data_IF_304859789903
#
_entry.id   IF_304859789903
#
_cell.length_a   1.000
_cell.length_b   1.000
_cell.length_c   1.000
_cell.angle_alpha   90.00
_cell.angle_beta   90.00
_cell.angle_gamma   90.00
#
_symmetry.space_group_name_H-M   'P 1'
#
loop_
_entity.id
_entity.type
_entity.pdbx_description
1 polymer ?
#
# COMPACT_ATOMS: atom_id res chain seq x y z
N UNK A 1 64.19 -5.12 14.13
CA UNK A 1 63.97 -6.21 13.88
C UNK A 1 62.39 -6.37 13.53
N UNK A 2 62.06 -6.18 11.88
CA UNK A 2 60.69 -5.58 11.49
C UNK A 2 60.30 -6.78 10.48
N UNK A 3 59.00 -7.51 10.40
CA UNK A 3 58.62 -8.67 10.10
C UNK A 3 57.78 -8.21 9.60
N UNK A 4 57.96 -8.19 7.42
CA UNK A 4 57.33 -7.86 6.53
C UNK A 4 56.27 -8.73 6.68
N UNK A 5 55.01 -8.72 7.20
CA UNK A 5 53.84 -9.50 6.56
C UNK A 5 53.71 -9.02 5.24
N UNK A 6 53.95 -10.03 4.39
CA UNK A 6 53.53 -10.71 2.84
C UNK A 6 52.34 -10.70 2.67
N UNK A 7 51.71 -9.51 2.63
CA UNK A 7 50.21 -9.79 1.96
C UNK A 7 50.16 -10.79 0.13
N UNK A 8 49.66 -11.64 0.86
CA UNK A 8 49.16 -12.43 0.03
C UNK A 8 48.38 -12.24 -0.79
N UNK A 9 48.36 -12.30 -2.15
CA UNK A 9 47.62 -11.68 -3.08
C UNK A 9 46.65 -12.62 -3.70
N UNK A 10 45.21 -11.98 -3.91
CA UNK A 10 44.04 -13.13 -3.88
C UNK A 10 43.96 -13.66 -4.85
N UNK A 11 45.47 -14.20 -5.68
CA UNK A 11 45.50 -14.96 -6.55
C UNK A 11 46.34 -16.19 -5.73
N UNK A 12 47.37 -15.83 -4.60
CA UNK A 12 48.32 -16.66 -4.00
C UNK A 12 47.32 -17.95 -2.86
N UNK A 13 45.90 -16.80 -2.61
CA UNK A 13 44.88 -17.67 -1.54
C UNK A 13 44.87 -18.56 -2.30
N UNK A 14 43.80 -18.05 -3.78
CA UNK A 14 43.58 -19.32 -4.21
C UNK A 14 44.46 -20.29 -5.13
N UNK A 15 45.48 -19.90 -5.03
CA UNK A 15 46.16 -21.38 -5.42
C UNK A 15 46.36 -22.49 -3.90
N UNK A 16 46.44 -22.05 -3.02
CA UNK A 16 47.02 -22.37 -1.99
C UNK A 16 45.69 -23.44 -1.53
N UNK A 17 44.05 -22.46 -1.99
CA UNK A 17 43.03 -23.38 -1.74
C UNK A 17 42.79 -24.63 -2.63
N UNK A 18 43.30 -24.28 -4.05
CA UNK A 18 43.05 -25.36 -5.26
C UNK A 18 44.07 -26.82 -4.43
N UNK A 19 45.44 -26.75 -3.94
CA UNK A 19 46.01 -27.65 -3.78
C UNK A 19 45.09 -28.97 -2.50
N UNK A 20 44.01 -28.02 -2.18
CA UNK A 20 43.12 -29.02 -1.00
C UNK A 20 42.18 -29.81 -1.76
N UNK A 21 41.91 -29.62 -3.13
CA UNK A 21 40.85 -29.83 -3.58
C UNK A 21 41.32 -31.47 -4.27
N UNK A 22 40.14 -32.33 -3.72
CA UNK A 22 40.53 -33.76 -4.62
C UNK A 22 40.64 -33.93 -6.05
N UNK A 23 41.57 -34.58 -6.64
CA UNK A 23 42.48 -34.47 -7.76
C UNK A 23 41.59 -34.28 -9.24
N UNK A 24 40.37 -34.17 -9.15
CA UNK A 24 39.73 -34.47 -10.31
C UNK A 24 39.60 -32.39 -10.63
N UNK A 25 39.16 -32.03 -9.17
CA UNK A 25 38.46 -30.91 -9.29
C UNK A 25 39.49 -29.86 -9.08
N UNK A 26 40.67 -30.01 -8.69
CA UNK A 26 42.10 -29.48 -8.64
C UNK A 26 42.81 -29.46 -9.77
N UNK A 27 42.20 -30.11 -11.02
CA UNK A 27 43.07 -30.05 -12.43
C UNK A 27 42.09 -29.65 -12.99
N UNK A 28 40.92 -29.40 -12.65
CA UNK A 28 40.10 -28.87 -13.72
C UNK A 28 39.99 -27.06 -13.49
N UNK A 29 40.32 -26.37 -11.85
CA UNK A 29 40.51 -25.50 -11.36
C UNK A 29 42.21 -25.07 -11.76
N UNK A 30 43.07 -25.56 -12.04
CA UNK A 30 44.45 -25.43 -12.74
C UNK A 30 44.25 -25.20 -14.37
N UNK A 31 43.33 -26.19 -15.11
CA UNK A 31 42.76 -25.64 -16.78
C UNK A 31 42.32 -24.67 -16.39
N UNK A 32 41.30 -23.98 -15.61
CA UNK A 32 40.81 -22.70 -15.82
C UNK A 32 41.67 -21.62 -15.49
N UNK A 33 42.69 -21.76 -14.53
CA UNK A 33 43.68 -20.47 -13.90
C UNK A 33 44.77 -20.47 -15.01
N UNK A 34 45.18 -22.00 -15.50
CA UNK A 34 46.82 -21.43 -16.07
C UNK A 34 46.59 -22.23 -17.83
N UNK A 35 45.29 -22.84 -18.02
CA UNK A 35 44.92 -23.44 -19.64
C UNK A 35 45.16 -22.18 -20.80
N UNK A 36 45.26 -22.49 -21.76
CA UNK A 36 45.52 -21.68 -22.86
C UNK A 36 43.84 -21.23 -23.39
N UNK A 37 43.95 -20.53 -24.47
CA UNK A 37 42.50 -20.47 -25.01
C UNK A 37 42.24 -21.43 -25.44
N UNK A 38 42.60 -22.48 -26.33
CA UNK A 38 41.73 -23.74 -26.69
C UNK A 38 41.41 -24.70 -25.75
N UNK A 39 41.66 -24.71 -24.49
CA UNK A 39 41.29 -25.36 -23.32
C UNK A 39 40.65 -24.53 -22.61
N UNK A 40 40.27 -23.33 -22.65
CA UNK A 40 38.99 -22.67 -21.52
C UNK A 40 38.39 -22.28 -22.83
N UNK A 41 38.16 -22.45 -24.14
CA UNK A 41 37.32 -22.90 -25.01
C UNK A 41 36.51 -24.19 -24.82
N UNK A 42 37.14 -25.47 -24.87
CA UNK A 42 36.69 -26.51 -24.46
C UNK A 42 36.05 -26.60 -23.09
N UNK A 43 36.42 -25.82 -21.78
CA UNK A 43 35.91 -25.95 -20.77
C UNK A 43 34.43 -25.51 -21.20
N UNK A 44 34.49 -23.90 -21.80
CA UNK A 44 32.99 -23.28 -21.43
C UNK A 44 32.00 -24.17 -22.68
N UNK A 45 32.62 -24.65 -23.90
CA UNK A 45 32.28 -25.81 -24.52
C UNK A 45 31.28 -27.04 -23.98
N UNK A 46 31.90 -27.72 -22.88
CA UNK A 46 31.64 -28.61 -21.89
C UNK A 46 30.85 -28.20 -20.90
N UNK A 47 30.87 -26.87 -21.07
CA UNK A 47 30.01 -26.13 -19.90
C UNK A 47 28.58 -25.99 -20.25
N UNK A 48 28.93 -25.17 -21.53
CA UNK A 48 27.36 -25.19 -22.49
C UNK A 48 26.95 -26.61 -22.52
N UNK A 49 27.16 -27.93 -22.76
CA UNK A 49 26.58 -28.87 -23.18
C UNK A 49 25.87 -29.20 -21.69
N UNK A 50 26.68 -29.59 -20.61
CA UNK A 50 26.27 -30.29 -19.48
C UNK A 50 25.33 -29.12 -18.86
N UNK A 51 25.07 -27.98 -19.20
CA UNK A 51 23.82 -26.97 -18.79
C UNK A 51 22.67 -27.33 -19.81
N UNK A 52 23.24 -27.32 -20.85
CA UNK A 52 22.08 -27.43 -22.10
C UNK A 52 21.20 -28.84 -21.48
N UNK A 53 22.03 -29.65 -21.31
CA UNK A 53 21.67 -31.18 -20.99
C UNK A 53 20.84 -31.05 -19.57
N UNK A 54 20.99 -30.34 -18.95
CA UNK A 54 20.75 -30.41 -17.36
C UNK A 54 19.27 -29.12 -17.69
N UNK A 55 19.14 -28.35 -18.32
CA UNK A 55 17.96 -27.31 -18.99
C UNK A 55 16.82 -28.05 -19.40
N UNK A 56 17.31 -29.17 -20.49
CA UNK A 56 16.30 -30.25 -21.14
C UNK A 56 15.61 -31.23 -20.01
N UNK A 57 16.68 -31.47 -18.83
CA UNK A 57 15.77 -32.30 -18.04
C UNK A 57 14.66 -31.06 -17.28
N UNK A 58 15.33 -30.40 -16.69
CA UNK A 58 14.56 -29.55 -15.83
C UNK A 58 13.21 -28.92 -16.65
N UNK A 59 13.26 -28.93 -18.06
CA UNK A 59 11.77 -28.46 -18.66
C UNK A 59 11.08 -29.79 -18.83
N UNK A 60 11.77 -30.77 -19.08
CA UNK A 60 10.80 -31.81 -19.30
C UNK A 60 10.27 -32.08 -17.95
N UNK A 61 11.13 -32.20 -16.57
CA UNK A 61 10.15 -32.13 -15.02
C UNK A 61 8.64 -31.41 -15.31
N UNK A 62 9.12 -30.07 -15.63
CA UNK A 62 8.56 -28.76 -16.13
C UNK A 62 7.21 -29.38 -16.82
N UNK A 63 7.24 -29.81 -17.59
CA UNK A 63 6.22 -30.20 -18.82
C UNK A 63 5.06 -31.52 -18.02
N UNK A 64 5.54 -32.00 -17.37
CA UNK A 64 5.38 -33.41 -16.62
C UNK A 64 4.56 -32.95 -15.56
N UNK A 65 5.17 -32.38 -14.85
CA UNK A 65 4.14 -31.86 -12.86
C UNK A 65 3.42 -30.46 -13.17
N UNK A 66 3.41 -29.82 -14.03
CA UNK A 66 2.73 -28.71 -14.36
C UNK A 66 1.64 -28.40 -15.45
N UNK A 67 0.65 -28.63 -14.86
CA UNK A 67 -0.95 -28.51 -16.02
C UNK A 67 -1.14 -27.01 -16.34
N UNK A 68 -0.97 -25.85 -15.47
CA UNK A 68 -1.10 -24.71 -15.96
C UNK A 68 0.15 -24.38 -17.07
N UNK A 69 -0.92 -24.27 -18.58
CA UNK A 69 -0.42 -23.89 -19.76
C UNK A 69 0.57 -21.99 -19.18
N UNK A 70 0.02 -21.24 -18.20
CA UNK A 70 0.53 -20.11 -18.25
C UNK A 70 1.81 -20.08 -17.10
N UNK A 71 1.89 -20.81 -15.93
CA UNK A 71 3.10 -21.10 -15.45
C UNK A 71 3.81 -22.08 -15.86
N UNK A 72 3.70 -23.17 -16.70
CA UNK A 72 4.64 -23.73 -17.83
C UNK A 72 5.39 -22.59 -18.36
N UNK A 73 4.63 -21.71 -19.12
CA UNK A 73 5.59 -20.76 -20.08
C UNK A 73 6.32 -20.09 -18.76
N UNK A 74 5.89 -19.30 -17.94
CA UNK A 74 6.84 -18.58 -16.75
C UNK A 74 8.00 -19.47 -16.84
N UNK A 75 7.75 -20.84 -16.31
CA UNK A 75 8.79 -21.35 -15.37
C UNK A 75 10.13 -21.50 -16.46
N UNK A 76 9.40 -21.76 -18.07
CA UNK A 76 10.32 -22.21 -18.82
C UNK A 76 11.31 -20.88 -19.57
N UNK A 77 10.37 -19.81 -19.41
CA UNK A 77 11.32 -18.44 -19.25
C UNK A 77 12.23 -18.30 -18.61
N UNK A 78 11.87 -18.37 -17.41
CA UNK A 78 13.11 -18.57 -16.14
C UNK A 78 14.40 -19.74 -16.49
N UNK A 79 14.09 -20.71 -16.97
CA UNK A 79 14.88 -21.55 -16.94
C UNK A 79 15.87 -21.04 -18.06
N UNK A 80 15.47 -20.18 -19.29
CA UNK A 80 15.89 -20.13 -20.09
C UNK A 80 17.26 -18.51 -19.78
N UNK A 81 15.98 -17.87 -18.63
CA UNK A 81 17.15 -16.83 -18.31
C UNK A 81 18.50 -16.89 -17.63
N UNK A 82 18.09 -18.36 -16.52
CA UNK A 82 19.22 -18.66 -15.75
C UNK A 82 20.06 -19.11 -16.53
N UNK A 83 19.94 -19.75 -17.80
CA UNK A 83 21.05 -20.36 -18.94
C UNK A 83 21.45 -19.07 -19.26
N UNK A 84 21.09 -18.05 -19.95
CA UNK A 84 21.70 -16.98 -20.38
C UNK A 84 22.84 -16.25 -19.15
N UNK A 85 22.14 -16.56 -18.28
CA UNK A 85 23.10 -15.74 -16.81
C UNK A 85 24.32 -16.34 -16.50
N UNK A 86 24.03 -17.48 -16.49
CA UNK A 86 25.11 -18.55 -16.01
C UNK A 86 25.96 -18.86 -17.46
N UNK A 87 25.91 -18.48 -18.58
CA UNK A 87 26.58 -18.78 -19.59
C UNK A 87 27.64 -17.80 -19.38
N UNK A 88 27.01 -16.10 -19.59
CA UNK A 88 27.49 -15.25 -19.52
C UNK A 88 28.73 -14.76 -18.49
N UNK A 89 28.43 -15.47 -17.07
CA UNK A 89 29.03 -15.47 -15.68
C UNK A 89 30.53 -16.33 -16.50
N UNK A 90 30.09 -17.29 -16.84
CA UNK A 90 30.80 -18.36 -16.94
C UNK A 90 32.11 -17.94 -17.93
N UNK A 91 31.53 -17.45 -19.33
CA UNK A 91 32.43 -16.49 -20.42
C UNK A 91 32.67 -15.75 -19.54
N UNK A 92 32.63 -14.56 -18.94
CA UNK A 92 33.23 -13.65 -18.06
C UNK A 92 34.68 -14.10 -17.30
N UNK A 93 34.52 -15.26 -16.42
CA UNK A 93 35.07 -15.82 -15.60
C UNK A 93 36.10 -16.10 -16.01
N UNK A 94 35.89 -17.18 -17.32
CA UNK A 94 37.15 -17.56 -17.81
C UNK A 94 38.21 -17.22 -18.91
N UNK A 95 37.29 -15.82 -19.17
CA UNK A 95 38.63 -14.90 -19.91
C UNK A 95 38.72 -14.11 -19.59
N UNK A 96 38.47 -13.55 -17.98
CA UNK A 96 39.13 -12.63 -17.66
C UNK A 96 40.66 -11.82 -17.57
N UNK A 97 41.04 -13.06 -17.52
CA UNK A 97 42.83 -12.84 -17.53
C UNK A 97 42.79 -11.78 -19.02
N UNK A 98 42.03 -12.49 -20.04
CA UNK A 98 42.61 -12.15 -21.52
C UNK A 98 41.81 -10.57 -21.53
N UNK A 99 41.11 -9.94 -21.16
CA UNK A 99 40.03 -9.24 -21.22
C UNK A 99 41.11 -7.72 -20.53
N UNK A 100 42.21 -8.48 -20.42
CA UNK A 100 42.97 -7.15 -19.28
C UNK A 100 42.28 -6.59 -18.54
N UNK A 101 41.53 -6.87 -17.68
CA UNK A 101 40.43 -6.47 -16.81
C UNK A 101 41.38 -6.29 -15.26
N UNK A 102 42.04 -5.55 -15.31
CA UNK A 102 42.71 -5.26 -14.46
C UNK A 102 42.74 -4.97 -12.77
N UNK A 103 41.34 -5.02 -12.64
CA UNK A 103 40.18 -4.81 -11.99
C UNK A 103 38.91 -5.81 -11.68
N UNK A 104 38.75 -6.82 -12.07
CA UNK A 104 37.93 -7.59 -11.82
C UNK A 104 36.68 -7.24 -10.83
N UNK A 105 37.84 -7.03 -9.32
CA UNK A 105 37.13 -6.49 -8.02
C UNK A 105 36.25 -5.14 -8.51
N UNK A 106 36.38 -4.05 -9.55
CA UNK A 106 36.30 -2.89 -9.62
C UNK A 106 34.87 -3.12 -10.73
N UNK A 107 34.52 -4.20 -11.50
CA UNK A 107 33.80 -4.71 -12.00
C UNK A 107 32.50 -5.35 -11.31
N UNK A 108 32.90 -6.35 -10.60
CA UNK A 108 32.19 -6.93 -9.88
C UNK A 108 31.40 -6.22 -8.94
N UNK A 109 32.21 -4.72 -8.22
CA UNK A 109 31.21 -4.12 -7.06
C UNK A 109 30.51 -3.03 -8.09
N UNK A 110 30.79 -2.69 -9.50
CA UNK A 110 29.85 -1.89 -9.75
C UNK A 110 28.63 -2.68 -10.28
N UNK A 111 28.76 -4.03 -11.04
CA UNK A 111 27.71 -5.03 -10.76
C UNK A 111 26.71 -5.31 -9.66
N UNK A 112 27.37 -5.22 -8.52
CA UNK A 112 26.84 -5.36 -7.40
C UNK A 112 26.22 -4.34 -7.04
N UNK A 113 26.82 -3.05 -7.06
CA UNK A 113 26.25 -1.86 -6.85
C UNK A 113 25.12 -1.88 -7.68
N UNK A 114 25.42 -1.91 -9.05
CA UNK A 114 23.84 -1.83 -10.13
C UNK A 114 22.57 -2.61 -9.76
N UNK A 115 23.10 -3.68 -9.85
CA UNK A 115 22.34 -4.97 -8.36
C UNK A 115 21.67 -4.84 -7.21
N UNK A 116 22.37 -3.94 -6.43
CA UNK A 116 21.97 -2.90 -5.25
C UNK A 116 20.94 -2.06 -5.84
N UNK A 117 20.89 -1.17 -6.48
CA UNK A 117 20.35 -0.28 -6.63
C UNK A 117 19.09 -0.64 -7.75
N UNK A 118 19.11 -2.06 -8.40
CA UNK A 118 18.27 -2.24 -9.27
C UNK A 118 16.46 -3.33 -8.47
N UNK A 119 17.37 -3.85 -7.25
CA UNK A 119 16.78 -4.26 -6.20
C UNK A 119 16.11 -3.66 -4.74
N UNK A 120 16.33 -2.62 -5.08
CA UNK A 120 16.07 -1.37 -3.89
C UNK A 120 14.87 -1.44 -3.77
N UNK A 121 13.84 -1.49 -4.34
CA UNK A 121 12.19 -1.30 -4.55
C UNK A 121 12.03 -2.91 -3.73
N UNK A 122 12.72 -3.89 -3.91
CA UNK A 122 11.85 -5.12 -3.98
C UNK A 122 12.40 -5.59 -2.45
N UNK A 123 13.68 -4.96 -2.05
CA UNK A 123 14.04 -5.16 -0.62
C UNK A 123 13.34 -4.19 0.58
N UNK A 124 12.78 -2.54 -0.08
CA UNK A 124 11.89 -1.66 0.51
C UNK A 124 10.19 -2.35 0.81
N UNK A 125 10.25 -3.13 -0.13
CA UNK A 125 8.24 -3.78 -0.04
C UNK A 125 8.83 -4.85 0.73
N UNK A 126 9.89 -5.27 1.34
CA UNK A 126 10.02 -6.41 2.10
C UNK A 126 9.88 -6.38 3.40
N UNK A 127 10.99 -5.04 3.83
CA UNK A 127 10.64 -4.29 4.92
C UNK A 127 9.43 -3.62 5.17
N UNK A 128 9.24 -3.26 3.96
CA UNK A 128 7.19 -2.99 4.11
C UNK A 128 6.30 -3.87 4.74
N UNK A 129 6.35 -4.80 3.95
CA UNK A 129 6.07 -6.21 4.51
C UNK A 129 6.11 -6.55 5.70
N UNK A 130 7.16 -6.90 6.70
CA UNK A 130 7.49 -7.08 8.11
C UNK A 130 6.72 -5.55 8.49
N UNK A 131 7.00 -4.27 8.09
CA UNK A 131 6.17 -3.41 8.58
C UNK A 131 4.27 -3.29 9.26
N UNK A 132 3.85 -3.97 7.91
CA UNK A 132 2.45 -3.64 8.00
C UNK A 132 2.06 -5.33 8.69
N UNK A 133 2.51 -6.23 9.19
CA UNK A 133 2.63 -6.88 9.84
C UNK A 133 2.81 -7.17 11.45
N UNK A 134 3.64 -6.32 11.26
CA UNK A 134 4.38 -5.81 12.99
C UNK A 134 3.33 -4.99 13.52
N UNK A 135 2.47 -4.26 13.00
CA UNK A 135 1.67 -3.22 13.94
C UNK A 135 0.18 -3.32 12.87
N UNK A 136 -0.56 -3.37 14.39
CA UNK A 136 -2.01 -2.86 14.28
C UNK A 136 -2.15 -1.68 13.55
N UNK A 137 -3.18 -1.92 12.44
CA UNK A 137 -3.76 -0.52 11.78
C UNK A 137 -3.61 -0.92 10.74
N UNK A 138 -3.41 -1.95 9.64
CA UNK A 138 -2.85 -2.34 8.34
C UNK A 138 -3.43 -3.86 8.65
N UNK A 139 -4.60 -4.72 8.61
CA UNK A 139 -5.14 -5.80 8.81
C UNK A 139 -5.74 -5.71 7.68
N UNK A 140 -6.18 -7.06 7.36
CA UNK A 140 -7.17 -7.75 5.91
C UNK A 140 -8.71 -7.46 6.95
N UNK A 141 -9.19 -6.27 6.09
CA UNK A 141 -10.57 -5.46 6.38
C UNK A 141 -10.63 -4.55 6.78
N UNK A 142 -9.31 -3.91 6.99
CA UNK A 142 -9.15 -1.93 7.31
C UNK A 142 -9.66 -1.41 6.13
N UNK A 143 -9.38 -0.28 6.56
CA UNK A 143 -9.76 0.60 5.36
C UNK A 143 -8.47 1.48 5.80
N UNK A 144 -7.84 1.37 4.40
CA UNK A 144 -6.16 2.30 4.24
C UNK A 144 -6.69 3.40 3.37
N UNK A 145 -5.99 4.42 3.88
CA UNK A 145 -5.70 5.36 1.91
C UNK A 145 -4.19 5.75 2.36
N UNK A 146 -3.40 5.33 1.29
CA UNK A 146 -1.97 5.58 0.88
C UNK A 146 -1.41 6.05 -0.44
N UNK A 147 -1.17 6.92 -0.52
CA UNK A 147 -0.44 7.56 -1.80
C UNK A 147 -1.64 7.78 -2.44
N UNK A 148 -2.10 8.54 -1.83
CA UNK A 148 -3.55 9.15 -2.63
C UNK A 148 -4.81 8.05 -3.18
N UNK A 149 -4.84 6.70 -2.77
CA UNK A 149 -5.26 5.29 -2.75
C UNK A 149 -6.30 5.64 -1.84
N UNK A 150 -7.47 5.27 -1.91
CA UNK A 150 -7.94 4.87 -0.46
C UNK A 150 -9.15 3.51 -0.51
N UNK A 151 -8.87 2.80 0.14
CA UNK A 151 -9.13 1.16 -0.28
C UNK A 151 -9.63 0.17 0.87
N UNK A 152 -10.06 -0.82 0.88
CA UNK A 152 -10.36 -1.86 1.92
C UNK A 152 -9.22 -2.82 1.67
N UNK A 153 -8.80 -3.69 2.52
CA UNK A 153 -7.29 -4.25 2.57
C UNK A 153 -8.30 -5.64 2.50
N UNK A 154 -7.94 -6.47 1.20
CA UNK A 154 -8.63 -7.85 0.89
C UNK A 154 -7.27 -8.86 0.51
N UNK A 155 -6.28 -8.25 0.33
CA UNK A 155 -5.15 -9.35 0.62
C UNK A 155 -3.52 -8.49 0.97
N UNK A 156 -2.52 -8.99 1.93
CA UNK A 156 -1.39 -9.00 2.03
C UNK A 156 -0.20 -10.04 1.42
N UNK A 157 0.17 -9.58 0.43
CA UNK A 157 1.42 -10.49 0.08
C UNK A 157 2.55 -9.93 0.16
N UNK A 158 3.67 -10.69 0.02
CA UNK A 158 4.77 -10.21 0.16
C UNK A 158 5.65 -8.82 -0.25
N UNK A 159 5.04 -8.59 -1.30
CA UNK A 159 5.80 -7.22 -2.06
C UNK A 159 4.90 -6.33 -2.27
N UNK A 160 3.60 -6.62 -1.77
CA UNK A 160 2.06 -6.05 -2.24
C UNK A 160 1.12 -6.27 -1.77
N UNK A 161 0.21 -5.02 -1.39
CA UNK A 161 -0.95 -5.38 -0.71
C UNK A 161 -2.25 -5.09 -1.71
N UNK A 162 -3.04 -5.79 -1.41
CA UNK A 162 -4.08 -5.28 -2.59
C UNK A 162 -5.41 -4.75 -1.92
N UNK A 163 -5.37 -3.76 -2.44
CA UNK A 163 -6.88 -3.53 -1.87
C UNK A 163 -8.17 -2.86 -2.80
N UNK A 164 -9.32 -3.08 -2.28
CA UNK A 164 -10.74 -2.99 -2.85
C UNK A 164 -10.72 -1.33 -3.14
N UNK A 165 -10.76 -0.51 -4.35
CA UNK A 165 -10.83 0.76 -4.03
C UNK A 165 -12.36 1.05 -4.00
N UNK A 166 -12.10 2.66 -2.45
CA UNK A 166 -13.35 3.28 -2.50
C UNK A 166 -13.37 4.37 -2.68
N UNK A 167 -14.74 5.09 -3.01
CA UNK A 167 -15.09 6.58 -3.24
C UNK A 167 -14.37 7.36 -4.09
N UNK A 168 -14.25 8.61 -4.74
CA UNK A 168 -14.75 9.76 -5.50
C UNK A 168 -13.11 8.50 -6.73
N UNK A 169 -13.16 9.77 -7.68
CA UNK A 169 -14.66 9.88 -8.73
C UNK A 169 -15.78 8.96 -8.92
N UNK A 170 -15.44 7.52 -8.77
CA UNK A 170 -16.55 7.16 -9.58
C UNK A 170 -17.60 6.98 -8.16
N UNK A 171 -17.91 6.69 -7.37
CA UNK A 171 -18.88 6.23 -5.91
C UNK A 171 -18.62 7.66 -4.99
N UNK A 172 -19.55 7.95 -4.60
CA UNK A 172 -19.67 9.04 -4.00
C UNK A 172 -20.00 8.15 -2.43
N UNK A 173 -19.46 9.03 -1.35
CA UNK A 173 -19.79 8.87 -0.08
C UNK A 173 -18.81 7.05 0.39
N UNK A 174 -17.87 7.02 -0.02
CA UNK A 174 -16.56 6.08 0.30
C UNK A 174 -16.88 4.95 0.30
N UNK A 175 -18.02 4.52 -0.70
CA UNK A 175 -18.39 3.31 -0.95
C UNK A 175 -17.41 2.25 -1.90
N UNK A 176 -17.43 0.97 -2.50
CA UNK A 176 -16.26 0.30 -3.41
C UNK A 176 -16.56 0.74 -4.77
N UNK A 177 -15.63 1.29 -4.96
CA UNK A 177 -16.08 1.58 -6.61
C UNK A 177 -15.92 0.05 -7.35
N UNK A 178 -15.46 -1.37 -6.90
CA UNK A 178 -15.62 -2.67 -8.01
C UNK A 178 -13.75 -2.78 -8.18
N UNK A 179 -12.70 -1.89 -8.47
CA UNK A 179 -11.60 -1.86 -8.44
C UNK A 179 -10.87 -2.17 -7.45
N UNK A 180 -9.89 -3.73 -7.64
CA UNK A 180 -8.69 -3.77 -7.23
C UNK A 180 -7.40 -2.92 -7.52
N UNK A 181 -6.69 -2.65 -6.32
CA UNK A 181 -5.54 -1.86 -6.82
C UNK A 181 -4.33 -2.66 -6.09
N UNK A 182 -3.41 -2.81 -6.29
CA UNK A 182 -2.41 -3.25 -6.11
C UNK A 182 -1.35 -2.41 -5.46
N UNK A 183 -0.65 -1.92 -4.08
CA UNK A 183 -0.03 -0.79 -3.44
C UNK A 183 1.08 -1.78 -2.68
N UNK A 184 2.49 -1.62 -3.66
CA UNK A 184 3.82 -1.66 -3.53
C UNK A 184 3.84 -1.68 -1.28
N UNK A 185 4.46 -2.67 -1.22
CA UNK A 185 4.40 -2.46 0.64
C UNK A 185 5.27 -1.77 1.07
N UNK A 186 6.22 -0.85 0.48
CA UNK A 186 6.92 0.39 0.25
C UNK A 186 6.58 1.48 0.60
N UNK A 187 5.37 1.50 0.04
CA UNK A 187 4.52 2.92 0.27
C UNK A 187 3.99 2.83 1.66
N UNK A 188 4.21 2.41 2.85
CA UNK A 188 3.40 1.45 4.20
C UNK A 188 4.54 2.82 4.65
N UNK A 189 5.95 2.01 4.03
CA UNK A 189 7.11 2.63 5.23
C UNK A 189 7.13 4.51 4.80
N UNK A 190 6.92 4.47 3.63
CA UNK A 190 7.66 5.76 2.84
C UNK A 190 6.61 7.16 2.46
N UNK A 191 5.35 6.27 2.88
CA UNK A 191 4.45 7.54 2.70
C UNK A 191 3.16 7.62 4.35
N UNK A 192 2.35 9.09 4.28
CA UNK A 192 1.77 8.29 5.16
C UNK A 192 0.16 7.67 4.70
N UNK A 193 -0.01 7.02 6.21
CA UNK A 193 -1.05 5.66 5.95
C UNK A 193 -1.54 6.51 7.13
N UNK A 194 -3.12 6.44 6.42
CA UNK A 194 -4.27 6.67 7.45
C UNK A 194 -5.21 5.41 7.24
N UNK A 195 -5.47 4.82 8.50
CA UNK A 195 -6.21 3.54 8.68
C UNK A 195 -7.13 3.66 9.62
N UNK A 196 -8.48 2.98 9.40
CA UNK A 196 -9.52 3.03 9.70
C UNK A 196 -9.35 1.54 10.53
N UNK A 197 -8.59 1.06 11.20
CA UNK A 197 -8.71 -0.40 11.83
C UNK A 197 -10.09 -1.20 11.99
N UNK A 198 -9.74 -2.40 11.96
CA UNK A 198 -10.69 -3.24 12.28
C UNK A 198 -11.16 -3.05 13.86
N UNK A 199 -9.83 -2.47 14.85
CA UNK A 199 -10.37 -2.21 15.83
C UNK A 199 -11.17 -1.17 16.61
N UNK A 200 -10.84 -0.39 15.47
CA UNK A 200 -12.18 1.12 15.58
C UNK A 200 -12.44 1.48 14.30
N UNK A 201 -13.78 1.19 13.37
CA UNK A 201 -13.97 1.00 12.42
C UNK A 201 -15.19 2.22 12.50
N UNK A 202 -14.78 3.06 13.38
CA UNK A 202 -15.76 4.47 13.38
C UNK A 202 -14.95 5.48 13.22
N UNK A 203 -15.73 6.60 12.56
CA UNK A 203 -15.19 7.90 11.85
C UNK A 203 -16.56 9.28 12.18
N UNK A 204 -15.89 10.43 12.67
CA UNK A 204 -16.81 11.66 12.82
C UNK A 204 -17.10 11.75 11.37
N UNK A 205 -18.87 11.66 11.34
CA UNK A 205 -19.08 12.91 10.15
C UNK A 205 -20.20 13.09 10.75
N UNK A 206 -20.45 14.59 9.56
CA UNK A 206 -21.14 15.49 9.88
C UNK A 206 -22.37 15.82 8.89
N UNK A 207 -23.26 15.72 9.22
CA UNK A 207 -24.55 16.14 8.22
C UNK A 207 -25.04 17.70 8.35
N UNK A 208 -25.06 18.57 7.46
CA UNK A 208 -25.47 20.05 6.83
C UNK A 208 -26.90 20.03 6.63
N UNK A 209 -27.24 20.70 7.46
CA UNK A 209 -29.41 21.62 7.06
C UNK A 209 -28.74 23.09 7.46
N UNK A 210 -29.54 23.53 6.54
CA UNK A 210 -29.38 25.04 6.46
C UNK A 210 -31.15 25.73 6.68
N UNK A 211 -31.54 25.94 7.58
CA UNK A 211 -33.04 26.34 8.12
C UNK A 211 -32.92 28.20 7.52
N UNK A 212 -34.44 28.49 7.25
CA UNK A 212 -34.15 29.86 7.37
C UNK A 212 -34.07 30.82 8.82
N UNK A 213 -33.80 32.01 8.51
CA UNK A 213 -33.62 32.94 9.65
C UNK A 213 -34.71 33.09 10.35
N UNK A 214 -36.50 33.02 9.66
CA UNK A 214 -37.43 33.04 10.63
C UNK A 214 -37.75 31.74 11.17
N UNK A 215 -37.03 30.29 11.00
CA UNK A 215 -37.35 29.02 11.44
C UNK A 215 -37.33 29.11 12.92
N UNK A 216 -37.89 28.29 13.81
CA UNK A 216 -37.05 27.94 14.57
C UNK A 216 -36.46 26.99 14.72
N UNK A 217 -34.61 27.10 14.71
CA UNK A 217 -33.67 26.84 14.52
C UNK A 217 -33.40 25.52 16.02
N UNK A 218 -34.00 26.03 17.13
CA UNK A 218 -33.44 25.72 18.40
C UNK A 218 -34.27 24.25 18.37
N UNK A 219 -35.51 24.42 17.70
CA UNK A 219 -36.43 23.06 17.87
C UNK A 219 -35.64 22.38 16.39
N UNK A 220 -35.44 22.48 15.45
CA UNK A 220 -34.88 22.36 14.06
C UNK A 220 -33.37 21.35 14.54
N UNK A 221 -32.89 21.65 15.53
CA UNK A 221 -31.62 21.64 16.30
C UNK A 221 -31.73 20.22 17.38
N UNK A 222 -32.86 20.80 17.89
CA UNK A 222 -33.49 19.39 18.91
C UNK A 222 -34.06 18.27 18.64
N UNK A 223 -34.62 18.34 17.22
CA UNK A 223 -34.93 17.40 16.31
C UNK A 223 -33.87 16.38 15.78
N UNK A 224 -33.07 17.44 14.88
CA UNK A 224 -31.91 16.61 14.83
C UNK A 224 -31.05 15.81 15.73
N UNK A 225 -30.88 16.72 16.50
CA UNK A 225 -29.55 16.06 17.96
C UNK A 225 -30.42 14.18 18.67
N UNK A 226 -31.86 14.56 18.41
CA UNK A 226 -33.05 13.62 19.01
C UNK A 226 -32.68 11.87 18.02
N UNK A 227 -33.04 12.72 16.70
CA UNK A 227 -32.59 11.58 15.85
C UNK A 227 -31.17 10.91 15.37
N UNK A 228 -30.13 11.57 15.95
CA UNK A 228 -28.98 11.01 15.84
C UNK A 228 -28.74 10.24 17.20
N UNK A 229 -29.63 10.46 18.57
CA UNK A 229 -29.26 9.81 19.75
C UNK A 229 -29.62 8.65 19.51
N UNK A 230 -30.95 8.17 19.14
CA UNK A 230 -31.96 7.24 18.70
C UNK A 230 -30.61 6.28 17.97
N UNK A 231 -30.21 6.74 17.02
CA UNK A 231 -29.27 5.95 16.39
C UNK A 231 -28.10 5.46 16.99
N UNK A 232 -27.47 6.65 17.79
CA UNK A 232 -26.33 6.77 18.25
C UNK A 232 -26.17 4.86 19.63
N UNK A 233 -27.69 4.82 20.08
CA UNK A 233 -27.98 4.41 21.18
C UNK A 233 -27.97 2.83 20.78
N UNK A 234 -28.32 2.60 19.57
CA UNK A 234 -28.43 1.48 18.73
C UNK A 234 -26.88 1.28 18.79
N UNK A 235 -25.84 1.83 18.38
CA UNK A 235 -24.45 1.58 18.22
C UNK A 235 -23.44 1.48 19.38
N UNK A 236 -23.93 2.07 20.25
CA UNK A 236 -22.77 2.65 21.41
C UNK A 236 -22.47 0.75 21.57
N UNK A 237 -23.14 -0.18 21.86
CA UNK A 237 -22.37 -1.15 22.74
C UNK A 237 -21.09 -1.55 21.63
N UNK A 238 -21.29 -1.81 20.15
CA UNK A 238 -20.05 -1.67 19.47
C UNK A 238 -19.05 -0.77 19.36
N UNK A 239 -19.13 0.74 19.92
CA UNK A 239 -18.59 2.07 20.12
C UNK A 239 -17.34 1.49 21.29
N UNK A 240 -18.09 1.14 22.51
CA UNK A 240 -17.33 1.26 23.46
C UNK A 240 -16.33 -0.26 23.31
N UNK A 241 -16.39 -0.81 23.21
CA UNK A 241 -15.30 -2.00 22.66
C UNK A 241 -14.15 -1.43 21.92
N UNK A 242 -14.65 -0.80 20.60
CA UNK A 242 -13.34 -0.03 20.19
C UNK A 242 -12.60 0.94 20.46
N UNK A 243 -13.04 1.92 21.11
CA UNK A 243 -12.82 2.77 22.10
C UNK A 243 -11.83 2.26 23.28
N UNK A 244 -12.12 1.43 24.19
CA UNK A 244 -11.70 0.67 25.52
C UNK A 244 -9.84 0.51 24.49
N UNK A 245 -10.21 -0.63 23.64
CA UNK A 245 -8.96 -0.90 22.59
C UNK A 245 -7.74 0.24 22.76
N UNK A 246 -8.20 1.07 21.88
CA UNK A 246 -7.44 2.37 21.24
C UNK A 246 -6.95 3.36 22.55
N UNK A 247 -7.66 3.09 23.71
CA UNK A 247 -6.87 4.27 24.95
C UNK A 247 -5.94 3.35 25.51
N UNK A 248 -6.12 1.86 25.63
CA UNK A 248 -5.19 0.73 25.99
C UNK A 248 -3.60 1.20 25.10
N UNK A 249 -3.71 1.03 23.72
CA UNK A 249 -2.96 0.97 22.62
C UNK A 249 -2.45 2.31 22.57
N UNK A 250 -2.86 3.55 22.43
CA UNK A 250 -2.50 4.92 22.55
C UNK A 250 -2.90 5.65 23.55
N UNK A 251 -2.20 6.50 24.09
CA UNK A 251 -1.86 7.03 25.21
C UNK A 251 -2.88 8.87 25.25
N UNK A 252 -4.19 8.24 24.64
CA UNK A 252 -5.01 9.10 24.53
C UNK A 252 -6.42 8.82 25.20
N UNK A 253 -7.30 9.85 25.21
CA UNK A 253 -8.43 9.84 25.81
C UNK A 253 -9.25 10.52 24.89
N UNK A 254 -10.66 9.92 24.73
CA UNK A 254 -11.85 10.44 23.99
C UNK A 254 -12.18 10.71 24.59
N UNK A 255 -12.65 12.24 24.15
CA UNK A 255 -13.87 13.08 25.19
C UNK A 255 -14.98 12.67 24.41
N UNK A 256 -16.56 13.11 24.39
CA UNK A 256 -17.74 12.99 24.39
C UNK A 256 -18.02 12.15 23.34
N UNK A 257 -18.57 11.13 22.88
CA UNK A 257 -18.83 10.31 21.86
C UNK A 257 -20.28 10.48 21.26
N UNK A 258 -20.88 11.45 22.04
CA UNK A 258 -22.34 11.65 22.06
C UNK A 258 -22.66 12.45 20.94
N UNK A 259 -23.17 12.30 20.03
CA UNK A 259 -23.87 13.28 18.71
C UNK A 259 -24.55 14.76 18.88
N UNK A 260 -23.75 15.76 18.65
CA UNK A 260 -24.14 17.29 19.25
C UNK A 260 -24.30 17.84 17.97
N UNK A 261 -25.24 18.99 17.72
CA UNK A 261 -25.52 19.51 16.69
C UNK A 261 -24.54 21.15 17.16
N UNK A 262 -24.20 21.94 16.34
CA UNK A 262 -23.09 22.76 16.01
C UNK A 262 -24.33 23.81 15.43
N UNK A 263 -24.46 25.05 15.88
CA UNK A 263 -25.17 26.35 15.10
C UNK A 263 -24.33 27.42 14.88
N UNK A 264 -24.31 27.53 13.03
CA UNK A 264 -23.85 29.09 12.42
C UNK A 264 -24.72 29.45 11.77
N UNK A 265 -24.06 31.12 11.51
CA UNK A 265 -24.73 32.02 10.63
C UNK A 265 -24.06 31.65 9.58
N UNK A 266 -25.35 31.27 8.57
CA UNK A 266 -24.71 31.40 6.71
C UNK A 266 -25.08 32.93 6.48
N UNK A 267 -24.99 32.73 4.68
CA UNK A 267 -25.90 33.98 4.00
C UNK A 267 -27.02 33.92 3.56
N UNK A 268 -27.61 32.80 4.12
CA UNK A 268 -29.31 32.69 3.59
C UNK A 268 -30.26 31.61 5.02
N UNK A 269 -29.36 31.96 6.04
CA UNK A 269 -29.86 30.83 6.80
C UNK A 269 -29.13 30.81 8.29
N UNK A 270 -29.87 29.56 9.22
CA UNK A 270 -28.96 29.04 10.39
C UNK A 270 -28.58 27.91 9.89
N UNK A 271 -26.98 27.77 9.58
CA UNK A 271 -26.36 26.48 9.58
C UNK A 271 -26.29 25.45 10.67
N UNK A 272 -27.10 24.43 10.48
CA UNK A 272 -27.19 23.57 11.55
C UNK A 272 -26.40 22.26 10.80
N UNK A 273 -24.78 21.78 11.87
CA UNK A 273 -23.91 20.63 11.32
C UNK A 273 -24.37 19.57 12.67
N UNK A 274 -24.66 18.94 12.28
CA UNK A 274 -24.85 17.16 13.28
C UNK A 274 -23.61 17.06 12.95
N UNK A 275 -23.01 16.27 14.09
CA UNK A 275 -21.86 15.77 14.08
C UNK A 275 -22.27 14.38 15.05
N UNK A 276 -21.70 13.37 14.48
CA UNK A 276 -21.84 11.98 15.10
C UNK A 276 -20.94 10.77 14.66
N UNK A 277 -20.68 10.02 15.76
CA UNK A 277 -20.06 8.69 15.42
C UNK A 277 -20.54 7.73 13.88
N UNK A 278 -19.65 7.10 13.21
CA UNK A 278 -20.66 5.99 12.19
C UNK A 278 -19.83 5.17 11.79
N UNK A 279 -20.11 4.10 11.72
CA UNK A 279 -19.30 3.11 11.34
C UNK A 279 -18.82 2.98 9.80
N UNK A 280 -17.52 3.15 9.13
CA UNK A 280 -16.95 4.10 8.49
C UNK A 280 -17.86 3.03 7.11
N UNK A 281 -17.97 1.71 7.05
CA UNK A 281 -18.91 1.45 6.05
C UNK A 281 -20.51 1.24 6.09
N UNK A 282 -20.79 1.52 7.04
CA UNK A 282 -22.28 1.94 7.05
C UNK A 282 -22.41 3.78 6.90
N UNK A 283 -21.53 4.38 6.54
CA UNK A 283 -21.54 5.69 6.86
C UNK A 283 -22.91 6.01 5.61
N UNK A 284 -23.04 5.43 4.35
CA UNK A 284 -23.50 6.19 3.34
C UNK A 284 -25.30 5.78 4.24
N UNK A 285 -25.57 4.51 4.58
CA UNK A 285 -26.77 4.40 4.93
C UNK A 285 -27.06 4.27 6.33
N UNK A 286 -26.64 5.33 6.82
CA UNK A 286 -26.74 6.15 8.21
C UNK A 286 -27.14 7.45 8.05
N UNK A 287 -26.31 8.17 7.25
CA UNK A 287 -26.82 9.26 6.62
C UNK A 287 -27.85 9.49 6.10
N UNK A 288 -28.10 8.44 5.04
CA UNK A 288 -29.47 8.41 4.38
C UNK A 288 -30.67 7.99 5.15
N UNK A 289 -30.49 7.54 6.63
CA UNK A 289 -31.68 7.32 7.02
C UNK A 289 -31.92 8.58 8.06
N UNK A 290 -30.47 8.97 8.98
CA UNK A 290 -30.49 10.15 9.24
C UNK A 290 -31.75 11.15 8.60
N UNK A 291 -30.80 11.48 7.53
CA UNK A 291 -31.39 12.65 7.08
C UNK A 291 -33.26 12.43 6.42
N UNK A 292 -33.47 11.17 6.15
CA UNK A 292 -34.90 10.81 5.73
C UNK A 292 -35.85 11.02 7.18
N UNK A 293 -35.30 10.77 8.48
CA UNK A 293 -36.25 10.73 9.42
C UNK A 293 -35.99 12.08 9.80
N UNK A 294 -35.00 13.29 9.55
CA UNK A 294 -35.09 14.55 9.80
C UNK A 294 -36.37 15.12 8.93
N UNK A 295 -35.93 14.96 7.20
CA UNK A 295 -36.49 15.19 6.36
C UNK A 295 -38.50 15.27 7.25
N UNK A 296 -38.82 14.03 7.41
CA UNK A 296 -40.22 13.45 8.03
C UNK A 296 -40.59 14.23 8.96
N UNK A 297 -39.75 14.46 9.69
CA UNK A 297 -39.96 15.23 11.15
C UNK A 297 -40.14 16.83 11.18
N UNK A 298 -39.53 17.74 9.75
CA UNK A 298 -39.38 18.75 9.85
C UNK A 298 -40.29 19.10 8.93
N UNK A 299 -40.80 18.08 7.83
CA UNK A 299 -42.39 18.64 7.39
C UNK A 299 -43.62 18.49 7.97
N UNK A 300 -43.37 17.95 9.72
CA UNK A 300 -44.31 17.49 10.85
C UNK A 300 -44.16 18.95 11.13
N UNK A 301 -43.38 20.15 11.09
CA UNK A 301 -43.37 21.18 11.57
C UNK A 301 -43.41 22.63 11.05
N UNK A 302 -44.07 23.00 11.23
CA UNK A 302 -44.43 24.22 10.06
C UNK A 302 -43.82 25.53 10.67
N UNK A 303 -43.39 25.27 11.97
CA UNK A 303 -42.12 26.22 12.56
C UNK A 303 -40.61 26.35 11.78
N UNK A 304 -40.31 25.29 10.93
CA UNK A 304 -39.13 24.88 10.73
C UNK A 304 -38.89 24.85 8.79
N UNK A 305 -38.33 25.92 7.94
CA UNK A 305 -38.20 25.92 6.97
C UNK A 305 -36.83 25.88 6.36
N UNK A 306 -36.55 25.29 5.28
CA UNK A 306 -34.81 24.66 4.82
C UNK A 306 -35.05 25.98 3.72
N UNK A 307 -33.45 26.06 4.19
CA UNK A 307 -33.48 27.80 3.66
C UNK A 307 -33.12 27.55 2.39
N UNK A 308 -33.20 28.25 1.41
CA UNK A 308 -32.82 28.12 -0.09
C UNK A 308 -31.96 29.72 -0.13
N UNK A 309 -31.39 29.22 -1.28
CA UNK A 309 -30.45 30.89 -2.28
C UNK A 309 -31.73 31.86 -2.57
N UNK A 310 -31.59 33.01 -1.90
CA UNK A 310 -32.68 34.00 -1.63
C UNK A 310 -31.65 35.32 -2.40
N UNK A 311 -32.35 35.90 -3.15
CA UNK A 311 -31.83 37.18 -3.45
C UNK A 311 -33.06 38.34 -3.45
N UNK A 312 -32.73 39.63 -2.98
CA UNK A 312 -33.34 40.45 -2.56
C UNK A 312 -32.95 41.46 -3.80
N UNK A 313 -33.94 41.53 -4.81
CA UNK A 313 -33.88 42.43 -5.81
C UNK A 313 -34.55 44.01 -5.91
N UNK A 314 -33.68 45.14 -5.64
CA UNK A 314 -34.02 46.29 -5.43
C UNK A 314 -34.27 46.70 -6.61
N UNK A 315 -35.58 47.74 -7.51
CA UNK A 315 -36.25 48.69 -8.39
C UNK A 315 -35.90 49.75 -8.67
N UNK A 316 -35.00 50.38 -8.80
CA UNK A 316 -34.94 52.05 -8.94
C UNK A 316 -35.86 52.27 -9.37
N UNK A 317 -36.44 53.04 -8.02
CA UNK A 317 -38.05 53.62 -8.64
C UNK A 317 -38.84 53.44 -7.31
N UNK A 318 -38.59 52.40 -6.34
CA UNK A 318 -39.68 51.92 -4.87
C UNK A 318 -39.04 52.30 -3.93
N UNK A 319 -37.77 53.36 -3.70
CA UNK A 319 -37.71 53.66 -2.39
C UNK A 319 -38.12 54.90 -1.96
N UNK A 320 -39.04 55.59 -2.88
CA UNK A 320 -39.25 57.07 -2.88
C UNK A 320 -40.92 57.06 -1.83
N UNK A 321 -41.41 55.65 -1.32
CA UNK A 321 -42.48 55.42 -0.55
C UNK A 321 -42.56 54.87 0.87
N UNK A 322 -41.58 54.34 1.09
CA UNK A 322 -41.56 54.02 2.60
C UNK A 322 -40.74 54.73 3.86
N UNK A 323 -41.03 56.08 3.35
CA UNK A 323 -40.89 57.36 4.35
C UNK A 323 -41.59 58.04 4.85
N UNK A 324 -42.76 57.51 5.21
CA UNK A 324 -44.13 58.27 6.11
C UNK A 324 -44.45 57.55 7.65
#
# INVERSE_FOLDING_TARGET
MMRYLLIQTPIQRAQEGAQSLPGAMGRIWSSITQGGALEKIAILLLFVGAFWAASRVVRRAIDVHIEDVNQRHQLRKVVTYAFWIALVTAAVVLFAERLALADIGTILGLIAAAVTIALADVVRSLAGWIYVNSRRGVEIGSRVAVDGIIGDVIDIGLLKTTVLEVGEPLVHAMQSTGRIVTVPNSAFLNKNVISSATVNPLVWHEIQILVTFESDWKKARDIMRDVAMNLYEEIVPDLRKGFESLEREYAFRLGSTAPFVYTEIADSGVLLTLRNLTPVRRRRSLTDRISGEILDRFAEEPTIEFAYPTYRIFRLGEEEGAGR
#
